data_IF_567025106170
#
_entry.id   IF_567025106170
#
_cell.length_a   1.000
_cell.length_b   1.000
_cell.length_c   1.000
_cell.angle_alpha   90.00
_cell.angle_beta   90.00
_cell.angle_gamma   90.00
#
_symmetry.space_group_name_H-M   'P 1'
#
loop_
_entity.id
_entity.type
_entity.pdbx_description
1 polymer ?
#
# COMPACT_ATOMS: atom_id res chain seq x y z
N UNK A 1 -25.38 3.52 -17.44
CA UNK A 1 -24.58 3.96 -16.58
C UNK A 1 -23.17 2.88 -15.60
N UNK A 2 -22.22 2.72 -16.09
CA UNK A 2 -21.30 1.57 -15.56
C UNK A 2 -20.98 2.45 -14.09
N UNK A 3 -21.68 1.99 -13.31
CA UNK A 3 -21.18 2.05 -11.72
C UNK A 3 -19.54 1.86 -12.10
N UNK A 4 -18.37 2.88 -12.12
CA UNK A 4 -17.29 2.18 -11.57
C UNK A 4 -16.97 2.48 -10.63
N UNK A 5 -16.61 1.16 -9.80
CA UNK A 5 -15.84 1.20 -8.64
C UNK A 5 -15.34 2.38 -8.57
N UNK A 6 -15.28 3.15 -7.24
CA UNK A 6 -14.09 4.23 -6.75
C UNK A 6 -12.55 3.34 -6.52
N UNK A 7 -11.51 3.55 -7.12
CA UNK A 7 -9.94 3.06 -6.61
C UNK A 7 -9.78 4.21 -4.96
N UNK A 8 -9.64 3.33 -4.01
CA UNK A 8 -8.83 4.19 -2.94
C UNK A 8 -7.44 3.50 -2.50
N UNK A 9 -6.64 4.22 -2.56
CA UNK A 9 -5.11 3.86 -2.02
C UNK A 9 -5.13 3.64 -0.78
N UNK A 10 -4.14 2.88 -0.76
CA UNK A 10 -3.85 2.20 0.98
C UNK A 10 -2.46 2.09 1.28
N UNK A 11 -2.01 3.13 2.25
CA UNK A 11 -0.93 3.43 2.77
C UNK A 11 -0.51 3.48 4.12
N UNK A 12 -0.36 1.87 4.13
CA UNK A 12 -0.02 1.63 5.79
C UNK A 12 0.93 2.49 6.68
N UNK A 13 1.01 2.97 8.04
CA UNK A 13 1.43 3.57 8.43
C UNK A 13 3.18 3.07 8.63
N UNK A 14 2.96 1.80 9.09
CA UNK A 14 5.00 1.37 9.20
C UNK A 14 5.53 0.31 8.53
N UNK A 15 4.80 0.81 6.82
CA UNK A 15 5.50 0.25 5.66
C UNK A 15 6.66 1.65 5.28
N UNK A 16 7.25 1.44 4.68
CA UNK A 16 8.57 2.14 3.97
C UNK A 16 7.83 2.75 2.70
N UNK A 17 8.07 4.40 2.22
CA UNK A 17 7.43 4.87 1.36
C UNK A 17 8.08 4.04 -0.17
N UNK A 18 6.59 4.30 -0.91
CA UNK A 18 7.49 3.15 -2.00
C UNK A 18 8.92 3.48 -2.71
N UNK A 19 9.27 3.16 -3.67
CA UNK A 19 10.66 3.82 -4.63
C UNK A 19 10.14 4.37 -5.99
N UNK A 20 8.37 4.29 -6.03
CA UNK A 20 7.83 5.05 -7.29
C UNK A 20 6.68 5.34 -6.82
N UNK A 21 6.47 6.17 -7.94
CA UNK A 21 4.55 6.88 -7.70
C UNK A 21 3.20 5.71 -7.63
N UNK A 22 3.43 4.85 -6.45
CA UNK A 22 2.94 4.28 -6.34
C UNK A 22 1.98 3.60 -5.00
N UNK A 23 1.24 2.94 -4.58
CA UNK A 23 0.39 3.10 -3.10
C UNK A 23 0.79 1.28 -2.99
N UNK A 24 1.08 1.12 -1.71
CA UNK A 24 0.90 0.08 -0.90
C UNK A 24 -0.20 -0.82 -1.75
N UNK A 25 -1.40 -0.58 -1.52
CA UNK A 25 -2.21 -1.53 -2.02
C UNK A 25 -3.54 -0.38 -2.56
N UNK A 26 -4.51 -0.84 -3.38
CA UNK A 26 -5.64 -0.07 -4.27
C UNK A 26 -6.69 -1.20 -3.93
N UNK A 27 -7.88 -0.39 -3.05
CA UNK A 27 -8.98 -1.13 -2.83
C UNK A 27 -10.37 -0.98 -4.61
N UNK A 28 -10.66 -1.74 -4.95
CA UNK A 28 -12.33 -1.20 -5.26
C UNK A 28 -13.10 -2.12 -5.51
N UNK A 29 -13.94 -1.62 -4.91
CA UNK A 29 -15.33 -2.65 -4.50
C UNK A 29 -14.98 -3.20 -3.24
N UNK A 30 -14.75 -4.77 -3.40
CA UNK A 30 -14.69 -5.73 -2.58
C UNK A 30 -13.02 -6.66 -2.72
N UNK A 31 -12.40 -5.77 -3.54
CA UNK A 31 -10.92 -6.66 -3.97
C UNK A 31 -10.21 -5.19 -3.32
N UNK A 32 -8.86 -5.97 -2.86
CA UNK A 32 -7.31 -5.63 -2.53
C UNK A 32 -6.51 -5.91 -2.89
N UNK A 33 -6.26 -4.79 -4.26
CA UNK A 33 -4.29 -5.11 -5.11
C UNK A 33 -3.52 -4.88 -3.85
N UNK A 34 -2.72 -5.48 -3.85
CA UNK A 34 -1.43 -5.24 -2.89
C UNK A 34 -0.45 -5.09 -3.99
N UNK A 35 0.39 -4.18 -3.44
CA UNK A 35 1.50 -4.07 -4.78
C UNK A 35 2.64 -5.00 -4.13
N UNK A 36 3.74 -5.25 -5.00
CA UNK A 36 4.84 -6.55 -4.63
C UNK A 36 5.57 -6.51 -3.46
N UNK A 37 5.42 -6.93 -2.38
CA UNK A 37 6.03 -7.03 -1.19
C UNK A 37 7.32 -7.57 -1.08
N UNK A 38 8.40 -7.01 -0.55
CA UNK A 38 9.76 -7.26 -0.81
C UNK A 38 9.88 -7.78 1.01
N UNK A 39 10.87 -8.33 1.68
CA UNK A 39 11.24 -8.94 2.87
C UNK A 39 11.51 -8.06 4.19
N UNK A 40 10.87 -6.80 4.27
CA UNK A 40 11.58 -5.49 4.79
C UNK A 40 10.63 -5.89 6.29
N UNK A 41 10.99 -6.09 7.54
CA UNK A 41 10.36 -5.97 8.37
C UNK A 41 10.13 -4.99 8.54
N UNK A 42 8.44 -4.97 9.27
CA UNK A 42 7.55 -3.55 10.01
C UNK A 42 8.41 -2.56 10.62
N UNK A 43 8.60 -1.22 10.09
CA UNK A 43 8.88 -0.15 10.70
C UNK A 43 8.81 0.25 11.81
N UNK A 44 9.79 0.47 12.91
CA UNK A 44 9.42 0.81 14.01
C UNK A 44 9.72 2.06 13.97
N UNK A 45 8.95 3.45 14.60
CA UNK A 45 9.55 4.92 15.12
C UNK A 45 10.68 5.06 15.75
N UNK A 46 11.38 5.36 15.12
CA UNK A 46 12.84 5.99 15.44
C UNK A 46 14.20 4.57 14.89
N UNK A 47 13.67 3.74 14.41
CA UNK A 47 14.60 2.86 14.16
C UNK A 47 14.80 3.02 12.28
N UNK A 48 16.22 2.41 11.74
CA UNK A 48 16.35 2.33 9.89
C UNK A 48 15.69 0.95 10.13
N UNK A 49 14.80 1.14 8.79
CA UNK A 49 14.28 -0.29 8.03
C UNK A 49 15.51 -1.21 7.98
N UNK A 50 15.21 -1.95 8.37
CA UNK A 50 15.61 -3.49 7.96
C UNK A 50 15.11 -4.59 7.15
#
# INVERSE_FOLDING_TARGET
MSDKLTKTAITPATHTTPPAKFSHGVRKGNILQVAGQVGFLPAVPGEAPT
#
